data_IF_551668952216
#
_entry.id   IF_551668952216
#
_cell.length_a   1.000
_cell.length_b   1.000
_cell.length_c   1.000
_cell.angle_alpha   90.00
_cell.angle_beta   90.00
_cell.angle_gamma   90.00
#
_symmetry.space_group_name_H-M   'P 1'
#
loop_
_entity.id
_entity.type
_entity.pdbx_description
1 polymer ?
#
# COMPACT_ATOMS: atom_id res chain seq x y z
N UNK A 1 16.72 -5.69 -6.58
CA UNK A 1 15.13 -5.13 -5.87
C UNK A 1 14.62 -5.02 -6.90
N UNK A 2 13.31 -5.39 -7.14
CA UNK A 2 12.26 -5.01 -8.55
C UNK A 2 11.50 -4.15 -7.97
N UNK A 3 10.68 -3.47 -8.82
CA UNK A 3 9.83 -2.67 -8.81
C UNK A 3 8.98 -2.72 -9.89
N UNK A 4 7.83 -3.91 -9.66
CA UNK A 4 6.46 -4.08 -11.02
C UNK A 4 5.39 -3.38 -10.83
N UNK A 5 5.41 -2.76 -11.97
CA UNK A 5 3.76 -1.96 -11.99
C UNK A 5 3.20 -3.27 -12.18
N UNK A 6 1.78 -3.14 -11.34
CA UNK A 6 0.60 -3.88 -11.89
C UNK A 6 -0.75 -3.02 -12.59
N UNK A 7 -0.53 -1.52 -12.06
CA UNK A 7 -1.37 -0.51 -12.82
C UNK A 7 -1.01 1.03 -12.35
N UNK A 8 -0.99 1.91 -13.65
CA UNK A 8 -0.39 3.09 -13.29
C UNK A 8 -1.31 3.87 -13.76
N UNK A 9 -1.84 4.63 -13.82
CA UNK A 9 -3.33 5.60 -14.27
C UNK A 9 -3.99 6.10 -13.14
N UNK A 10 -4.55 7.22 -13.78
CA UNK A 10 -5.72 7.83 -12.63
C UNK A 10 -6.69 7.71 -12.52
N UNK A 11 -7.07 6.28 -13.00
CA UNK A 11 -8.63 5.02 -13.00
C UNK A 11 -7.55 4.11 -11.77
N UNK A 12 -6.19 4.19 -11.24
CA UNK A 12 -5.72 3.26 -10.23
C UNK A 12 -4.34 2.91 -10.54
N UNK A 13 -3.84 2.90 -9.30
CA UNK A 13 -1.89 2.59 -9.16
C UNK A 13 -2.14 1.72 -8.35
N UNK A 14 -1.05 0.79 -8.74
CA UNK A 14 -0.72 -0.23 -7.63
C UNK A 14 0.86 -0.74 -8.10
N UNK A 15 1.42 -1.52 -7.58
CA UNK A 15 2.70 -1.80 -7.31
C UNK A 15 3.33 -2.69 -6.78
N UNK A 16 3.88 -3.42 -7.20
CA UNK A 16 4.82 -4.66 -6.25
C UNK A 16 6.46 -3.97 -6.31
N UNK A 17 7.09 -3.81 -4.93
CA UNK A 17 8.54 -4.00 -4.72
C UNK A 17 8.66 -4.88 -4.03
N UNK A 18 9.94 -5.79 -4.43
CA UNK A 18 10.85 -6.98 -4.00
C UNK A 18 11.72 -7.16 -4.20
N UNK A 19 12.42 -8.02 -3.14
CA UNK A 19 13.74 -7.94 -2.99
C UNK A 19 14.26 -9.67 -3.07
N UNK A 20 13.68 -10.28 -3.45
CA UNK A 20 13.71 -11.94 -3.26
C UNK A 20 13.26 -12.61 -1.99
N UNK A 21 12.87 -11.62 -1.01
CA UNK A 21 13.13 -12.12 0.45
C UNK A 21 11.52 -11.91 0.87
N UNK A 22 11.05 -10.17 0.24
CA UNK A 22 9.75 -9.82 0.81
C UNK A 22 9.65 -9.02 -0.27
N UNK A 23 7.93 -9.10 -0.33
CA UNK A 23 7.36 -8.27 -1.25
C UNK A 23 6.53 -7.40 -0.86
N UNK A 24 6.10 -6.38 -1.18
CA UNK A 24 5.61 -5.43 -0.79
C UNK A 24 4.23 -4.69 -2.04
N UNK A 25 3.44 -3.95 -1.61
CA UNK A 25 2.40 -3.38 -2.40
C UNK A 25 2.34 -1.80 -2.02
N UNK A 26 2.78 -1.26 -3.19
CA UNK A 26 2.90 0.20 -3.22
C UNK A 26 1.19 0.85 -3.60
N UNK A 27 0.18 1.39 -2.93
CA UNK A 27 -0.90 1.56 -3.55
C UNK A 27 -1.69 0.18 -3.76
N UNK A 28 -2.92 0.82 -3.30
CA UNK A 28 -3.88 -0.36 -3.76
C UNK A 28 -5.14 0.12 -4.29
N UNK A 29 -5.53 1.26 -5.29
CA UNK A 29 -5.90 1.87 -6.09
C UNK A 29 -6.91 1.03 -6.89
N UNK A 30 -6.69 -0.13 -7.05
CA UNK A 30 -8.03 -0.78 -8.14
C UNK A 30 -8.59 -1.66 -7.49
N UNK A 31 -9.48 -2.51 -8.42
CA UNK A 31 -10.60 -3.63 -7.69
C UNK A 31 -10.15 -4.26 -6.81
N UNK A 32 -10.47 -4.82 -5.73
CA UNK A 32 -10.32 -6.34 -5.08
C UNK A 32 -9.91 -7.04 -6.25
N UNK A 33 -10.71 -7.76 -6.89
CA UNK A 33 -10.90 -8.57 -8.14
C UNK A 33 -9.83 -8.44 -9.12
N UNK A 34 -9.61 -7.37 -9.28
CA UNK A 34 -8.43 -6.69 -10.46
C UNK A 34 -7.31 -6.86 -9.66
N UNK A 35 -7.38 -6.54 -8.27
CA UNK A 35 -5.56 -7.02 -7.92
C UNK A 35 -5.25 -7.96 -7.27
N UNK A 36 -6.68 -9.01 -6.79
CA UNK A 36 -6.26 -10.73 -7.00
C UNK A 36 -5.52 -11.51 -8.56
N UNK A 37 -6.50 -10.70 -9.91
CA UNK A 37 -5.63 -10.74 -10.95
C UNK A 37 -3.81 -10.57 -11.12
N UNK A 38 -4.08 -9.74 -10.82
CA UNK A 38 -2.65 -9.05 -10.93
C UNK A 38 -1.55 -9.54 -10.59
N UNK A 39 -1.81 -9.84 -9.20
CA UNK A 39 -0.82 -10.53 -8.37
C UNK A 39 -0.63 -12.02 -8.60
N UNK A 40 -1.75 -12.68 -9.60
CA UNK A 40 -1.70 -14.02 -9.62
C UNK A 40 -2.33 -15.31 -8.40
N UNK A 41 -3.57 -14.05 -8.00
CA UNK A 41 -3.83 -14.64 -6.72
C UNK A 41 -3.14 -14.75 -5.29
N UNK A 42 -1.88 -14.48 -5.26
CA UNK A 42 -0.80 -14.72 -4.44
C UNK A 42 -0.71 -13.19 -2.99
N UNK A 43 -1.56 -12.57 -3.39
CA UNK A 43 -2.04 -11.48 -2.32
C UNK A 43 -1.54 -11.75 -0.81
N UNK A 44 -1.88 -12.94 -0.40
CA UNK A 44 -1.28 -13.64 1.28
C UNK A 44 0.03 -13.58 1.00
N UNK A 45 0.87 -13.72 0.09
CA UNK A 45 2.36 -13.40 0.06
C UNK A 45 3.30 -12.12 0.30
N UNK A 46 2.01 -11.60 -0.07
CA UNK A 46 2.46 -9.70 0.67
C UNK A 46 2.43 -8.84 1.89
N UNK A 47 3.83 -8.77 2.43
CA UNK A 47 4.03 -8.26 3.44
C UNK A 47 3.27 -7.63 4.24
N UNK A 48 2.99 -5.99 3.29
CA UNK A 48 2.15 -5.26 3.77
C UNK A 48 1.48 -4.24 2.27
N UNK A 49 0.91 -3.52 2.54
CA UNK A 49 0.80 -2.67 1.60
C UNK A 49 1.02 -1.01 2.44
N UNK A 50 1.39 0.21 1.81
CA UNK A 50 1.48 1.35 2.02
C UNK A 50 1.12 2.30 0.45
N UNK A 51 -0.27 3.06 1.31
CA UNK A 51 -1.18 3.92 0.97
C UNK A 51 -0.21 5.04 0.61
N UNK A 52 -0.71 6.02 0.19
CA UNK A 52 0.26 7.64 -0.05
C UNK A 52 -1.06 8.50 0.03
N UNK A 53 -1.99 8.28 -0.01
CA UNK A 53 -3.19 8.92 -0.37
C UNK A 53 -4.40 8.46 -0.48
N UNK A 54 -5.73 8.92 0.41
CA UNK A 54 -7.03 8.29 0.49
C UNK A 54 -7.88 8.34 -0.43
N UNK A 55 -7.38 8.70 -1.95
CA UNK A 55 -8.44 8.75 -2.94
C UNK A 55 -8.19 7.36 -3.60
N UNK A 56 -9.59 7.13 -4.38
CA UNK A 56 -9.95 5.40 -4.58
C UNK A 56 -8.84 5.00 -5.76
N UNK A 57 -7.84 5.87 -6.13
CA UNK A 57 -7.25 5.57 -7.60
C UNK A 57 -5.64 5.33 -6.46
N UNK A 58 -5.47 5.11 -5.17
CA UNK A 58 -4.99 4.82 -4.23
C UNK A 58 -4.85 4.15 -3.39
N UNK A 59 -6.24 3.93 -2.71
CA UNK A 59 -6.42 3.51 -1.74
C UNK A 59 -7.86 2.08 -1.76
N UNK A 60 -8.29 2.63 -3.38
CA UNK A 60 -9.35 1.43 -3.52
C UNK A 60 -10.00 0.10 -2.99
N UNK A 61 -8.44 -0.76 -2.52
CA UNK A 61 -9.00 -2.02 -2.03
C UNK A 61 -8.70 -2.40 -0.77
N UNK A 62 -8.32 -1.07 0.17
CA UNK A 62 -7.68 -1.29 1.26
C UNK A 62 -8.27 -2.07 2.55
N UNK A 63 -9.73 -1.95 2.27
CA UNK A 63 -10.34 -2.65 3.32
C UNK A 63 -10.44 -4.69 3.22
N UNK A 64 -10.12 -4.70 1.78
CA UNK A 64 -9.92 -6.49 1.73
C UNK A 64 -8.82 -6.65 1.64
N UNK A 65 -7.44 -6.00 1.59
CA UNK A 65 -6.51 -6.34 1.93
C UNK A 65 -6.39 -6.67 3.59
N UNK A 66 -6.71 -5.17 4.15
CA UNK A 66 -7.02 -5.73 5.92
C UNK A 66 -7.70 -7.16 6.07
N UNK A 67 -8.68 -7.51 5.30
CA UNK A 67 -9.54 -8.71 5.70
C UNK A 67 -8.87 -9.75 5.58
N UNK A 68 -8.24 -9.82 4.42
CA UNK A 68 -7.35 -10.47 3.95
C UNK A 68 -5.90 -11.30 4.88
N UNK A 69 -5.69 -10.15 5.91
CA UNK A 69 -4.53 -10.37 6.64
C UNK A 69 -3.34 -9.98 6.19
N UNK A 70 -3.40 -8.80 5.16
CA UNK A 70 -2.49 -8.00 4.98
C UNK A 70 -2.30 -6.77 5.39
N UNK A 71 -1.43 -6.45 6.49
CA UNK A 71 -1.51 -5.35 7.28
C UNK A 71 -1.27 -3.55 6.01
N UNK A 72 -2.28 -2.61 6.42
CA UNK A 72 -2.53 -1.49 5.47
C UNK A 72 -1.67 -0.64 6.49
N UNK A 73 -0.53 0.06 5.70
CA UNK A 73 -0.06 1.43 6.25
C UNK A 73 0.08 2.65 5.58
N UNK A 74 -0.39 3.53 6.17
CA UNK A 74 -0.74 5.19 5.54
C UNK A 74 -0.12 6.45 6.60
N UNK A 75 0.12 7.29 5.91
CA UNK A 75 0.15 8.65 6.98
C UNK A 75 -1.00 8.48 8.34
N UNK A 76 -0.82 9.19 9.24
CA UNK A 76 -1.85 9.67 9.93
C UNK A 76 -2.82 10.12 9.71
N UNK A 77 -2.76 11.19 8.74
CA UNK A 77 -3.83 12.06 7.93
C UNK A 77 -4.50 11.34 7.20
N UNK A 78 -3.53 10.67 6.07
CA UNK A 78 -4.98 9.59 5.50
C UNK A 78 -5.20 8.37 6.06
N UNK A 79 -4.92 8.24 7.06
CA UNK A 79 -6.10 7.25 8.01
C UNK A 79 -6.71 7.56 8.45
N UNK A 80 -6.59 9.32 8.91
CA UNK A 80 -8.02 9.73 9.71
C UNK A 80 -8.86 9.85 8.58
N UNK A 81 -8.25 10.11 7.03
CA UNK A 81 -9.18 10.69 6.40
C UNK A 81 -9.83 9.49 5.69
N UNK A 82 -9.41 8.27 5.68
CA UNK A 82 -10.16 7.09 5.44
C UNK A 82 -11.33 6.37 6.70
N UNK A 83 -10.99 6.98 8.26
CA UNK A 83 -11.72 6.83 9.07
C UNK A 83 -11.80 5.20 9.32
N UNK A 84 -10.46 4.32 9.06
CA UNK A 84 -10.22 3.40 9.55
C UNK A 84 -9.32 3.04 10.49
N UNK A 85 -9.51 2.48 11.45
CA UNK A 85 -9.14 2.41 12.81
C UNK A 85 -7.96 1.44 12.85
N UNK A 86 -7.83 0.03 11.75
CA UNK A 86 -7.16 -0.89 11.08
C UNK A 86 -5.86 -0.89 10.42
N UNK A 87 -5.93 0.30 9.92
CA UNK A 87 -5.04 0.99 9.34
C UNK A 87 -3.60 1.52 10.24
N UNK A 88 -2.75 1.16 10.26
CA UNK A 88 -1.24 1.15 10.82
C UNK A 88 -0.56 2.61 10.36
N UNK A 89 -0.52 3.98 11.25
CA UNK A 89 -0.24 5.14 11.04
C UNK A 89 1.80 5.19 10.80
N UNK A 90 1.98 5.49 9.60
CA UNK A 90 2.99 5.79 9.59
C UNK A 90 3.63 7.23 9.95
N UNK A 91 4.98 7.30 11.09
CA UNK A 91 4.96 8.96 11.31
C UNK A 91 6.26 9.08 10.86
N UNK A 92 6.42 10.58 10.54
CA UNK A 92 7.37 10.83 9.75
C UNK A 92 8.60 10.84 10.33
N UNK A 93 9.75 10.09 9.52
CA UNK A 93 10.91 10.59 9.77
C UNK A 93 10.92 9.12 11.22
N UNK A 94 10.51 8.08 11.41
CA UNK A 94 10.29 6.77 11.77
C UNK A 94 10.26 5.63 11.19
N UNK A 95 10.98 5.08 11.22
CA UNK A 95 11.28 3.99 10.45
C UNK A 95 10.41 2.56 10.40
N UNK A 96 10.45 1.99 9.85
CA UNK A 96 9.11 0.63 10.21
C UNK A 96 9.98 -0.62 9.53
N UNK A 97 10.05 -1.58 10.14
CA UNK A 97 10.85 -2.73 9.37
C UNK A 97 9.17 -3.85 8.74
N UNK A 98 9.42 -4.04 7.77
CA UNK A 98 8.54 -4.99 6.95
C UNK A 98 9.13 -5.89 6.29
N UNK A 99 9.47 -6.75 6.97
CA UNK A 99 10.00 -8.22 6.77
C UNK A 99 11.88 -7.63 6.14
N UNK A 100 12.04 -7.76 5.04
CA UNK A 100 13.65 -7.64 4.78
C UNK A 100 13.77 -5.99 4.14
N UNK A 101 12.74 -5.08 4.41
CA UNK A 101 12.38 -3.58 4.01
C UNK A 101 12.29 -2.63 5.00
N UNK A 102 13.17 -1.48 4.75
CA UNK A 102 13.26 -0.40 6.21
C UNK A 102 12.28 0.56 5.59
N UNK A 103 11.23 1.38 6.10
CA UNK A 103 10.51 1.80 5.58
C UNK A 103 10.95 3.56 6.19
N UNK A 104 11.41 4.26 5.53
CA UNK A 104 11.38 5.71 6.23
C UNK A 104 10.70 6.42 5.68
N UNK A 105 9.06 7.34 6.26
CA UNK A 105 8.31 7.90 6.02
C UNK A 105 8.44 9.52 5.95
N UNK A 106 8.77 10.05 4.92
CA UNK A 106 8.74 11.82 4.39
C UNK A 106 7.86 12.49 3.99
N UNK A 107 7.59 13.50 5.05
CA UNK A 107 6.92 14.13 4.34
C UNK A 107 6.65 15.25 3.05
N UNK A 108 5.58 14.79 2.53
CA UNK A 108 5.80 15.79 0.97
C UNK A 108 5.06 17.18 1.11
N UNK A 109 5.14 18.06 0.68
CA UNK A 109 4.34 19.31 0.29
C UNK A 109 4.12 19.49 -1.29
N UNK A 110 2.60 19.19 -1.26
CA UNK A 110 1.89 19.62 -2.65
C UNK A 110 1.74 21.13 -2.80
N UNK A 111 2.10 21.60 -3.88
CA UNK A 111 1.18 23.18 -3.34
C UNK A 111 -0.18 22.60 -4.92
N UNK A 112 -1.12 22.18 -4.01
CA UNK A 112 -2.46 22.33 -4.46
C UNK A 112 -3.25 23.35 -4.61
#
# INVERSE_FOLDING_TARGET
MKLIPLASSSHGNAYLVEDGTTCLLIECGVSWKKLQKLTGFGVSGIAGCLISHEHKDHAGCYEQLIRSGVPVYASRGTAEALGCEQLEPLEDREAVTLGSFDILPFPTFHDA
#
